data_IF_357012043557
#
_entry.id   IF_357012043557
#
_cell.length_a   1.000
_cell.length_b   1.000
_cell.length_c   1.000
_cell.angle_alpha   90.00
_cell.angle_beta   90.00
_cell.angle_gamma   90.00
#
_symmetry.space_group_name_H-M   'P 1'
#
loop_
_entity.id
_entity.type
_entity.pdbx_description
1 polymer ?
#
# COMPACT_ATOMS: atom_id res chain seq x y z
N UNK A 1 -82.49 4.22 0.06
CA UNK A 1 -83.22 2.80 0.72
C UNK A 1 -82.25 2.22 0.32
N UNK A 2 -81.66 1.00 1.30
CA UNK A 2 -81.72 0.31 2.41
C UNK A 2 -80.59 -0.41 2.30
N UNK A 3 -80.28 -0.94 3.46
CA UNK A 3 -80.06 -0.53 4.65
C UNK A 3 -78.66 -1.14 5.58
N UNK A 4 -78.11 -0.58 6.09
CA UNK A 4 -77.00 -0.65 6.97
C UNK A 4 -77.42 -1.42 8.12
N UNK A 5 -76.91 -2.96 8.55
CA UNK A 5 -77.11 -3.45 9.71
C UNK A 5 -76.20 -4.61 10.65
N UNK A 6 -75.12 -3.99 11.35
CA UNK A 6 -74.09 -4.02 11.72
C UNK A 6 -74.78 -5.14 12.83
N UNK A 7 -74.15 -6.13 13.31
CA UNK A 7 -75.00 -6.78 14.51
C UNK A 7 -73.29 -7.19 15.08
N UNK A 8 -73.66 -7.16 16.98
CA UNK A 8 -72.47 -7.04 17.68
C UNK A 8 -72.47 -8.41 18.07
N UNK A 9 -70.94 -8.58 18.65
CA UNK A 9 -70.41 -9.59 19.60
C UNK A 9 -71.35 -10.47 20.53
N UNK A 10 -70.41 -11.91 20.71
CA UNK A 10 -70.16 -12.28 21.69
C UNK A 10 -69.62 -13.98 21.56
N UNK A 11 -68.45 -14.04 22.57
CA UNK A 11 -67.49 -15.04 23.19
C UNK A 11 -68.04 -16.03 23.52
N UNK A 12 -67.17 -17.15 23.23
CA UNK A 12 -67.43 -18.21 24.05
C UNK A 12 -65.98 -18.96 23.81
N UNK A 13 -65.34 -19.22 25.42
CA UNK A 13 -64.19 -19.81 25.98
C UNK A 13 -64.05 -21.22 25.77
N UNK A 14 -62.19 -21.72 25.08
CA UNK A 14 -61.56 -23.04 25.99
C UNK A 14 -61.32 -23.71 24.69
N UNK A 15 -59.55 -23.58 25.12
CA UNK A 15 -59.47 -25.04 25.54
C UNK A 15 -57.11 -25.23 25.27
N UNK A 16 -56.86 -25.37 26.47
CA UNK A 16 -55.16 -25.15 26.28
C UNK A 16 -54.70 -25.93 25.51
N UNK A 17 -53.88 -25.91 25.30
CA UNK A 17 -52.50 -26.64 24.66
C UNK A 17 -51.08 -26.33 24.69
N UNK A 18 -50.60 -26.79 25.78
CA UNK A 18 -48.55 -26.24 25.27
C UNK A 18 -48.32 -27.35 24.98
N UNK A 19 -47.42 -26.89 23.69
CA UNK A 19 -46.46 -27.59 23.54
C UNK A 19 -45.07 -26.65 22.92
N UNK A 20 -44.00 -26.62 23.41
CA UNK A 20 -42.42 -25.95 23.40
C UNK A 20 -41.76 -26.05 22.25
N UNK A 21 -40.90 -25.54 21.98
CA UNK A 21 -39.66 -25.69 21.36
C UNK A 21 -40.01 -25.29 19.70
N UNK A 22 -39.18 -23.97 19.29
CA UNK A 22 -37.49 -24.04 18.49
C UNK A 22 -37.65 -24.55 16.81
N UNK A 23 -36.86 -23.85 16.17
CA UNK A 23 -35.88 -22.97 16.45
C UNK A 23 -36.04 -21.46 15.11
N UNK A 24 -35.72 -20.74 15.34
CA UNK A 24 -35.36 -19.44 14.56
C UNK A 24 -33.65 -19.57 13.87
N UNK A 25 -33.23 -20.41 13.33
CA UNK A 25 -32.19 -20.03 12.72
C UNK A 25 -32.00 -18.51 12.18
N UNK A 26 -32.13 -17.61 13.02
CA UNK A 26 -31.18 -16.41 12.91
C UNK A 26 -29.66 -16.19 12.47
N UNK A 27 -29.36 -16.65 11.27
CA UNK A 27 -27.63 -16.63 11.08
C UNK A 27 -27.69 -15.16 11.07
N UNK A 28 -27.46 -15.35 12.37
CA UNK A 28 -26.11 -13.93 12.79
C UNK A 28 -25.00 -14.30 12.80
N UNK A 29 -23.97 -14.38 11.96
CA UNK A 29 -22.79 -14.18 11.87
C UNK A 29 -22.63 -13.12 12.06
N UNK A 30 -22.59 -12.18 13.19
CA UNK A 30 -22.47 -10.97 13.55
C UNK A 30 -20.96 -11.50 14.97
N UNK A 31 -19.97 -11.96 13.82
CA UNK A 31 -18.68 -12.45 14.34
C UNK A 31 -18.17 -10.64 14.18
N UNK A 32 -18.32 -9.23 15.11
CA UNK A 32 -17.62 -8.92 15.46
C UNK A 32 -16.91 -9.44 16.21
N UNK A 33 -15.49 -9.80 15.65
CA UNK A 33 -14.22 -10.51 15.82
C UNK A 33 -13.61 -8.77 16.48
N UNK A 34 -13.32 -9.25 17.75
CA UNK A 34 -13.01 -7.76 18.73
C UNK A 34 -11.67 -7.93 18.31
N UNK A 35 -11.00 -6.88 17.18
CA UNK A 35 -9.70 -6.40 16.93
C UNK A 35 -9.08 -6.27 17.90
N UNK A 36 -7.63 -6.37 18.33
CA UNK A 36 -6.63 -5.73 19.11
C UNK A 36 -6.56 -4.27 18.46
N UNK A 37 -6.97 -3.54 19.21
CA UNK A 37 -6.22 -1.69 18.91
C UNK A 37 -4.63 -1.80 18.39
N UNK A 38 -3.81 -2.67 19.16
CA UNK A 38 -2.62 -2.36 19.29
C UNK A 38 -2.07 -1.50 20.13
N UNK A 39 -0.60 -0.76 20.46
CA UNK A 39 -0.28 -0.70 21.58
C UNK A 39 0.72 0.91 20.81
N UNK A 40 0.80 1.40 19.35
CA UNK A 40 1.13 2.47 18.69
C UNK A 40 0.31 3.49 19.14
N UNK A 41 1.16 4.44 19.36
CA UNK A 41 1.11 6.08 19.95
C UNK A 41 -0.42 6.84 18.91
N UNK A 42 0.14 6.58 18.16
CA UNK A 42 -0.21 7.47 16.85
C UNK A 42 -1.73 6.61 15.55
N UNK A 43 -1.29 5.45 15.59
CA UNK A 43 -2.25 4.44 15.13
C UNK A 43 -3.46 3.41 15.98
N UNK A 44 -4.12 2.98 15.50
CA UNK A 44 -5.07 2.01 16.04
C UNK A 44 -5.47 1.46 15.16
N UNK A 45 -5.47 0.27 15.23
CA UNK A 45 -6.17 -0.58 14.53
C UNK A 45 -8.01 -1.07 14.61
N UNK A 46 -8.28 -1.30 13.60
CA UNK A 46 -10.22 -1.32 14.09
C UNK A 46 -10.53 -2.54 12.92
N UNK A 47 -11.37 -2.56 13.38
CA UNK A 47 -12.12 -3.69 12.27
C UNK A 47 -12.68 -3.42 11.20
N UNK A 48 -12.34 -4.10 9.84
CA UNK A 48 -12.51 -3.35 8.90
C UNK A 48 -13.83 -3.68 8.62
N UNK A 49 -15.08 -2.66 7.57
CA UNK A 49 -16.41 -3.32 7.12
C UNK A 49 -16.44 -2.84 5.87
N UNK A 50 -15.96 -2.42 4.98
CA UNK A 50 -15.41 -1.55 3.91
C UNK A 50 -16.08 -2.54 2.48
N UNK A 51 -17.11 -2.14 2.30
CA UNK A 51 -17.53 -2.91 0.75
C UNK A 51 -16.72 -3.07 -0.38
N UNK A 52 -15.99 -4.47 -0.75
CA UNK A 52 -14.97 -4.75 -1.84
C UNK A 52 -13.98 -5.06 -1.12
N UNK A 53 -13.57 -4.94 0.58
CA UNK A 53 -12.68 -5.57 1.06
C UNK A 53 -12.77 -6.32 2.30
N UNK A 54 -14.33 -7.11 1.94
CA UNK A 54 -14.61 -7.99 3.40
C UNK A 54 -13.91 -8.87 3.60
N UNK A 55 -12.50 -9.72 3.21
CA UNK A 55 -12.06 -10.92 3.76
C UNK A 55 -10.74 -9.95 4.38
N UNK A 56 -10.43 -8.66 4.40
CA UNK A 56 -9.97 -8.33 5.06
C UNK A 56 -10.32 -7.67 6.35
N UNK A 57 -10.32 -8.44 7.34
CA UNK A 57 -10.64 -7.85 8.50
C UNK A 57 -10.46 -6.92 9.41
N UNK A 58 -9.53 -6.03 9.26
CA UNK A 58 -9.04 -5.25 10.29
C UNK A 58 -8.22 -4.23 9.17
N UNK A 59 -8.20 -2.68 10.05
CA UNK A 59 -7.59 -2.13 8.77
C UNK A 59 -6.69 -0.89 9.42
N UNK A 60 -5.78 0.10 9.44
CA UNK A 60 -5.36 1.28 10.05
C UNK A 60 -5.54 2.24 9.15
N UNK A 61 -6.31 3.18 9.44
CA UNK A 61 -6.23 4.92 8.95
C UNK A 61 -4.90 5.41 9.09
N UNK A 62 -4.18 5.86 7.85
CA UNK A 62 -3.03 7.03 8.05
C UNK A 62 -3.43 8.17 7.01
N UNK A 63 -3.46 9.26 7.57
CA UNK A 63 -4.02 10.70 6.79
C UNK A 63 -5.52 10.37 6.18
N UNK A 64 -6.34 9.45 6.41
CA UNK A 64 -7.42 8.82 5.97
C UNK A 64 -7.54 7.77 4.52
N UNK A 65 -5.95 7.16 4.64
CA UNK A 65 -6.01 6.65 3.78
C UNK A 65 -5.69 4.94 4.65
N UNK A 66 -6.64 4.23 3.87
CA UNK A 66 -6.48 2.88 4.52
C UNK A 66 -5.19 2.17 4.06
N UNK A 67 -4.70 1.28 5.22
CA UNK A 67 -4.39 0.13 5.22
C UNK A 67 -5.06 -1.14 5.87
N UNK A 68 -5.33 -1.88 5.08
CA UNK A 68 -5.98 -3.23 5.00
C UNK A 68 -5.35 -4.58 5.40
N UNK A 69 -5.61 -5.34 6.47
CA UNK A 69 -4.97 -6.67 6.51
C UNK A 69 -6.03 -7.50 6.49
N UNK A 70 -5.28 -9.10 6.07
CA UNK A 70 -5.82 -10.28 6.18
C UNK A 70 -5.80 -10.77 7.46
N UNK A 71 -6.47 -11.85 7.98
CA UNK A 71 -6.66 -12.31 9.63
C UNK A 71 -4.91 -12.55 10.21
N UNK A 72 -4.30 -13.25 9.17
CA UNK A 72 -3.20 -13.71 9.82
C UNK A 72 -1.67 -12.73 9.77
N UNK A 73 -1.96 -11.39 9.17
CA UNK A 73 -0.96 -10.54 9.45
C UNK A 73 -0.58 -10.15 10.68
N UNK A 74 0.12 -9.91 10.88
CA UNK A 74 0.81 -9.55 12.15
C UNK A 74 0.98 -8.04 12.86
N UNK A 75 -0.15 -7.75 13.70
CA UNK A 75 -0.79 -6.47 13.79
C UNK A 75 0.56 -5.24 14.12
N UNK A 76 1.81 -5.84 14.69
CA UNK A 76 2.84 -4.96 14.97
C UNK A 76 3.53 -4.76 13.48
N UNK A 77 3.74 -5.29 12.70
CA UNK A 77 4.16 -5.21 11.21
C UNK A 77 2.59 -4.41 10.24
N UNK A 78 1.49 -4.50 10.63
CA UNK A 78 0.59 -3.50 10.33
C UNK A 78 0.40 -1.85 10.78
N UNK A 79 1.01 -2.06 12.27
CA UNK A 79 1.28 -0.51 12.42
C UNK A 79 2.56 -0.37 12.06
N UNK A 80 3.47 -0.95 11.92
CA UNK A 80 5.05 -0.42 10.98
C UNK A 80 4.65 0.07 9.97
N UNK A 81 3.93 -0.43 9.15
CA UNK A 81 3.34 -0.10 7.83
C UNK A 81 3.06 1.14 7.51
N UNK A 82 2.13 1.41 8.58
CA UNK A 82 1.21 2.70 8.66
C UNK A 82 2.23 3.72 9.03
N UNK A 83 2.99 3.64 10.52
CA UNK A 83 4.11 4.97 10.29
C UNK A 83 5.31 4.76 9.22
N UNK A 84 5.04 3.90 8.38
CA UNK A 84 6.60 4.25 7.42
C UNK A 84 5.30 5.14 6.26
N UNK A 85 4.21 4.73 5.98
CA UNK A 85 3.35 6.07 5.23
C UNK A 85 3.29 6.79 5.91
N UNK A 86 2.99 7.29 7.09
CA UNK A 86 3.02 8.72 7.87
C UNK A 86 4.44 9.52 8.01
N UNK A 87 5.34 8.72 7.42
CA UNK A 87 6.84 9.18 7.21
C UNK A 87 7.67 9.38 6.11
N UNK A 88 6.40 8.69 5.15
CA UNK A 88 7.07 9.40 3.51
C UNK A 88 5.96 10.41 3.18
N UNK A 89 4.43 10.66 4.30
CA UNK A 89 3.75 11.73 3.84
C UNK A 89 4.01 13.24 4.51
N UNK A 90 4.75 13.12 5.90
CA UNK A 90 5.02 14.40 6.54
C UNK A 90 6.56 13.49 6.95
N UNK A 91 7.63 13.74 6.19
CA UNK A 91 8.88 13.68 6.78
C UNK A 91 9.41 14.20 7.29
N UNK A 92 8.92 15.37 7.70
CA UNK A 92 9.99 16.40 9.31
C UNK A 92 8.96 15.98 10.30
N UNK A 93 8.05 14.72 9.95
CA UNK A 93 7.19 14.49 11.24
C UNK A 93 6.71 15.49 12.16
N UNK A 94 5.98 16.48 11.40
CA UNK A 94 5.40 17.77 12.50
C UNK A 94 3.74 17.76 12.90
N UNK A 95 3.08 16.45 11.84
CA UNK A 95 1.98 16.22 11.97
C UNK A 95 1.31 17.00 10.98
N UNK A 96 2.07 17.42 9.85
CA UNK A 96 1.16 18.12 8.71
C UNK A 96 1.60 17.10 7.69
N UNK A 97 1.01 17.30 6.46
CA UNK A 97 1.41 16.64 4.96
C UNK A 97 2.03 17.78 4.39
N UNK A 98 3.43 17.40 3.80
CA UNK A 98 4.26 18.05 3.63
C UNK A 98 3.65 18.76 1.78
N UNK A 99 3.29 17.49 0.95
CA UNK A 99 3.02 17.73 -0.26
C UNK A 99 1.11 17.36 -0.30
N UNK A 100 0.53 18.37 0.27
CA UNK A 100 -1.01 18.58 -0.11
C UNK A 100 -0.85 18.36 -1.56
N UNK A 101 -0.68 18.29 -2.28
CA UNK A 101 -1.46 18.02 -3.93
C UNK A 101 -0.86 16.98 -4.23
N UNK A 102 0.20 16.37 -3.82
CA UNK A 102 0.22 14.51 -3.90
C UNK A 102 -0.82 13.73 -2.99
N UNK A 103 -0.93 14.64 -1.85
CA UNK A 103 -2.13 13.53 -1.14
C UNK A 103 -3.31 13.93 -1.39
N UNK A 104 -4.02 15.12 -2.03
CA UNK A 104 -4.92 15.08 -2.56
C UNK A 104 -5.19 14.41 -3.99
N UNK A 105 -4.77 13.94 -4.69
CA UNK A 105 -4.36 13.16 -5.59
C UNK A 105 -4.65 11.38 -5.21
N UNK A 106 -3.56 10.96 -4.37
CA UNK A 106 -3.68 9.20 -3.50
C UNK A 106 -5.30 9.42 -2.97
N UNK A 107 -6.02 10.76 -2.19
CA UNK A 107 -7.34 10.33 -1.72
C UNK A 107 -8.15 10.56 -2.85
N UNK A 108 -8.37 11.41 -4.16
CA UNK A 108 -8.94 11.19 -5.21
C UNK A 108 -9.05 9.88 -5.72
N UNK A 109 -7.51 9.23 -5.99
CA UNK A 109 -8.05 7.94 -6.49
C UNK A 109 -8.19 6.72 -5.80
N UNK A 110 -8.09 7.33 -4.51
CA UNK A 110 -8.73 6.17 -3.41
C UNK A 110 -7.79 4.69 -3.12
N UNK A 111 -6.23 5.42 -3.36
CA UNK A 111 -5.25 4.51 -3.54
C UNK A 111 -5.40 3.96 -1.48
N UNK A 112 -4.68 3.00 -2.05
CA UNK A 112 -4.79 1.75 -0.70
C UNK A 112 -3.56 0.80 -0.85
N UNK A 113 -2.78 0.26 0.79
CA UNK A 113 -2.19 -0.69 0.69
C UNK A 113 -3.16 -1.95 1.51
N UNK A 114 -2.56 -3.19 1.18
CA UNK A 114 -3.07 -4.19 1.87
C UNK A 114 -2.38 -4.88 2.33
N UNK A 115 -2.23 -5.73 3.18
CA UNK A 115 -1.46 -6.64 3.86
C UNK A 115 -2.00 -8.34 3.83
N UNK A 116 -0.84 -8.69 3.44
CA UNK A 116 -1.60 -10.44 3.70
C UNK A 116 -0.57 -10.92 4.28
N UNK A 117 -0.51 -12.35 4.34
CA UNK A 117 0.25 -13.23 5.33
C UNK A 117 0.56 -14.70 4.25
N UNK A 118 -0.24 -14.98 3.05
CA UNK A 118 0.19 -16.35 2.12
C UNK A 118 -0.40 -15.93 1.06
N UNK A 119 0.29 -16.37 -0.27
CA UNK A 119 -0.62 -16.96 -1.30
C UNK A 119 -1.89 -16.83 -1.41
N UNK A 120 -2.54 -17.63 -0.78
CA UNK A 120 -3.84 -17.67 -0.75
C UNK A 120 -4.74 -16.27 -0.21
N UNK A 121 -4.09 -15.60 0.54
CA UNK A 121 -4.84 -14.33 1.17
C UNK A 121 -4.40 -13.50 -0.20
N UNK A 122 -3.97 -12.96 -1.13
CA UNK A 122 -3.32 -12.25 -2.47
C UNK A 122 -4.62 -13.06 -3.25
N UNK A 123 -5.23 -14.25 -3.24
CA UNK A 123 -6.31 -14.98 -4.61
C UNK A 123 -7.36 -14.82 -3.92
N UNK A 124 -7.90 -14.26 -2.78
CA UNK A 124 -8.97 -13.61 -2.04
C UNK A 124 -8.80 -12.52 -2.60
N UNK A 125 -7.97 -11.65 -2.68
CA UNK A 125 -7.96 -10.11 -3.50
C UNK A 125 -9.21 -10.10 -3.86
N UNK A 126 -10.32 -8.88 -3.69
CA UNK A 126 -11.20 -8.85 -4.88
C UNK A 126 -11.00 -7.79 -5.85
N UNK A 127 -10.06 -8.16 -7.08
CA UNK A 127 -10.20 -7.28 -8.34
C UNK A 127 -10.89 -6.40 -8.57
N UNK A 128 -12.27 -7.12 -8.11
CA UNK A 128 -13.50 -6.70 -9.72
C UNK A 128 -13.90 -5.35 -9.42
N UNK A 129 -13.82 -4.87 -8.21
CA UNK A 129 -14.09 -3.39 -8.14
C UNK A 129 -12.95 -2.39 -6.95
N UNK A 130 -12.41 -1.44 -7.67
CA UNK A 130 -11.64 -0.37 -6.98
C UNK A 130 -10.38 -0.43 -6.55
N UNK A 131 -9.81 -1.49 -7.26
CA UNK A 131 -8.31 -1.75 -6.66
C UNK A 131 -7.13 -1.20 -7.27
N UNK A 132 -7.39 -0.68 -8.58
CA UNK A 132 -6.63 0.01 -9.29
C UNK A 132 -5.33 0.76 -8.47
N UNK A 133 -5.49 1.10 -7.84
CA UNK A 133 -4.43 2.09 -7.07
C UNK A 133 -4.09 1.14 -5.50
N UNK A 134 -4.40 0.15 -5.66
CA UNK A 134 -4.39 -1.24 -4.21
C UNK A 134 -2.94 -1.63 -4.60
N UNK A 135 -1.74 -1.48 -3.48
CA UNK A 135 -0.62 -1.94 -3.23
C UNK A 135 -0.70 -2.99 -2.18
N UNK A 136 -0.30 -4.28 -2.63
CA UNK A 136 0.25 -5.19 -1.55
C UNK A 136 1.30 -4.94 -1.02
N UNK A 137 1.60 -5.84 0.44
CA UNK A 137 2.80 -6.08 0.67
C UNK A 137 2.69 -7.14 1.86
N UNK A 138 3.49 -7.92 1.49
CA UNK A 138 3.65 -9.13 2.86
C UNK A 138 4.50 -9.51 3.80
N UNK A 139 3.70 -9.84 4.75
CA UNK A 139 3.55 -9.73 6.26
C UNK A 139 5.23 -10.41 5.89
N UNK A 140 5.37 -11.08 5.42
CA UNK A 140 7.17 -12.09 5.95
C UNK A 140 7.74 -10.79 5.37
N UNK A 141 8.08 -10.23 4.39
CA UNK A 141 8.93 -9.22 4.13
C UNK A 141 8.47 -7.86 4.47
N UNK A 142 7.71 -7.45 5.28
CA UNK A 142 7.71 -6.54 6.28
C UNK A 142 8.70 -6.43 7.65
N UNK A 143 10.08 -6.05 7.55
CA UNK A 143 11.00 -6.32 8.22
C UNK A 143 11.51 -5.53 9.82
N UNK A 144 10.52 -5.12 10.61
CA UNK A 144 10.95 -3.82 11.50
C UNK A 144 12.41 -4.17 12.29
N UNK A 145 12.71 -5.01 12.19
CA UNK A 145 13.98 -5.25 13.23
C UNK A 145 15.39 -4.52 12.30
N UNK A 146 15.14 -4.42 10.76
CA UNK A 146 16.25 -4.21 9.90
C UNK A 146 16.51 -2.81 10.28
N UNK A 147 15.54 -1.78 10.85
CA UNK A 147 15.93 -0.52 11.29
C UNK A 147 16.65 -0.13 12.45
N UNK A 148 16.61 -1.04 13.82
CA UNK A 148 17.56 -1.43 14.49
C UNK A 148 18.73 -2.14 14.48
N UNK A 149 19.20 -2.77 12.98
CA UNK A 149 20.19 -3.67 13.36
C UNK A 149 21.20 -3.05 11.98
N UNK A 150 21.05 -1.35 12.13
CA UNK A 150 21.96 -1.00 11.34
C UNK A 150 21.93 -1.10 9.96
N UNK A 151 20.70 -1.19 9.44
CA UNK A 151 20.16 -1.75 7.84
C UNK A 151 20.64 -2.95 7.24
N UNK A 152 21.14 -4.05 8.10
CA UNK A 152 21.61 -4.90 7.71
C UNK A 152 20.71 -6.37 8.07
N UNK A 153 20.61 -7.28 7.00
CA UNK A 153 20.03 -8.34 7.23
C UNK A 153 18.67 -8.46 6.17
N UNK A 154 17.52 -9.24 6.64
CA UNK A 154 16.29 -8.75 5.67
C UNK A 154 16.00 -7.34 5.38
N UNK A 155 15.93 -7.21 4.34
CA UNK A 155 15.11 -5.64 3.91
C UNK A 155 14.15 -5.52 4.25
N UNK A 156 13.42 -4.07 4.31
CA UNK A 156 11.64 -3.81 4.97
C UNK A 156 11.21 -3.60 3.74
N UNK A 157 10.30 -4.57 3.09
CA UNK A 157 10.03 -3.99 1.92
C UNK A 157 8.56 -2.85 1.79
N UNK A 158 8.25 -2.93 3.30
CA UNK A 158 7.65 -1.50 3.63
C UNK A 158 7.63 -0.45 3.36
N UNK A 159 9.19 0.03 3.01
CA UNK A 159 10.18 1.13 2.44
C UNK A 159 9.54 1.20 0.90
N UNK A 160 9.44 0.19 0.39
CA UNK A 160 8.96 -0.09 -1.64
C UNK A 160 7.80 -0.11 -1.67
N UNK A 161 7.28 -0.79 -0.81
CA UNK A 161 5.25 -1.01 -1.17
C UNK A 161 5.16 0.19 -1.00
N UNK A 162 4.91 0.93 0.26
CA UNK A 162 4.31 2.02 0.58
C UNK A 162 4.76 3.24 -0.52
N UNK A 163 5.77 3.30 -1.01
CA UNK A 163 6.13 4.27 -2.04
C UNK A 163 5.86 4.09 -3.55
N UNK A 164 5.65 2.62 -3.67
CA UNK A 164 4.39 1.93 -4.97
C UNK A 164 3.50 2.70 -4.99
N UNK A 165 3.03 2.97 -3.56
CA UNK A 165 1.24 3.36 -3.62
C UNK A 165 1.15 4.51 -3.52
N UNK A 166 2.16 5.38 -3.03
CA UNK A 166 2.64 7.26 -2.89
C UNK A 166 2.71 7.39 -4.74
N UNK A 167 3.71 6.90 -5.42
CA UNK A 167 3.84 7.11 -6.83
C UNK A 167 2.54 6.53 -7.71
N UNK A 168 2.47 5.85 -7.24
CA UNK A 168 1.11 5.54 -8.41
C UNK A 168 -0.34 6.25 -8.15
N UNK A 169 -0.72 6.23 -7.44
CA UNK A 169 -1.64 7.43 -6.63
C UNK A 169 -1.43 8.41 -6.92
N UNK A 170 -0.52 9.00 -6.08
CA UNK A 170 -0.26 10.56 -6.27
C UNK A 170 1.05 11.01 -7.29
N UNK A 171 2.11 11.66 -7.70
CA UNK A 171 3.19 11.53 -8.15
C UNK A 171 2.97 11.34 -9.71
N UNK A 172 2.52 9.92 -10.25
CA UNK A 172 2.38 10.03 -11.66
C UNK A 172 1.02 10.61 -12.24
N UNK A 173 0.03 10.91 -10.99
CA UNK A 173 -0.98 11.62 -11.38
C UNK A 173 -1.18 12.93 -11.68
N UNK A 174 -0.43 13.75 -10.76
CA UNK A 174 -0.15 15.12 -10.61
C UNK A 174 1.00 15.84 -12.07
N UNK A 175 1.98 14.76 -12.00
CA UNK A 175 2.72 14.98 -12.96
C UNK A 175 2.85 13.42 -14.30
N UNK A 176 2.43 13.54 -14.59
CA UNK A 176 2.26 12.60 -15.22
C UNK A 176 3.56 12.90 -16.80
N UNK A 177 3.84 13.76 -16.88
CA UNK A 177 5.13 14.04 -17.92
C UNK A 177 6.29 13.96 -17.34
N UNK A 178 6.16 13.45 -15.94
CA UNK A 178 7.54 13.66 -15.51
C UNK A 178 7.82 12.15 -14.83
N UNK A 179 6.76 12.08 -13.67
CA UNK A 179 6.65 10.76 -13.24
C UNK A 179 6.22 9.78 -13.50
N UNK A 180 4.88 9.74 -14.75
CA UNK A 180 4.53 8.75 -15.70
C UNK A 180 4.77 7.30 -15.43
N UNK A 181 4.47 6.56 -15.54
CA UNK A 181 5.22 5.10 -16.07
C UNK A 181 4.53 4.82 -17.75
N UNK A 182 4.52 5.54 -18.10
CA UNK A 182 4.62 5.52 -19.66
C UNK A 182 5.77 6.39 -20.16
N UNK A 183 5.68 5.62 -21.57
CA UNK A 183 6.83 6.15 -22.41
C UNK A 183 6.31 7.19 -22.60
N UNK A 184 7.92 8.55 -22.60
CA UNK A 184 7.82 10.03 -22.54
C UNK A 184 7.71 10.59 -21.69
N UNK A 185 7.65 10.41 -20.15
CA UNK A 185 7.82 11.40 -19.45
C UNK A 185 9.01 11.33 -18.99
N UNK A 186 9.35 11.88 -18.47
CA UNK A 186 10.96 12.16 -17.54
C UNK A 186 11.61 11.59 -17.10
N UNK A 187 11.17 10.57 -16.10
CA UNK A 187 11.49 9.50 -15.71
C UNK A 187 11.47 8.49 -16.58
N UNK A 188 10.45 7.82 -17.38
CA UNK A 188 10.94 7.12 -18.36
C UNK A 188 12.03 7.25 -18.94
N UNK A 189 12.52 8.06 -19.83
CA UNK A 189 13.27 8.72 -19.80
C UNK A 189 14.91 8.72 -19.64
N UNK A 190 14.71 8.56 -18.34
CA UNK A 190 15.83 8.35 -17.35
C UNK A 190 16.08 7.28 -16.98
N UNK A 191 14.85 6.14 -16.53
CA UNK A 191 15.48 4.41 -16.65
C UNK A 191 15.26 3.83 -17.97
N UNK A 192 15.21 4.56 -19.50
CA UNK A 192 15.92 3.80 -20.43
C UNK A 192 17.41 4.03 -21.15
N UNK A 193 17.79 5.18 -20.52
CA UNK A 193 19.16 5.41 -20.37
C UNK A 193 20.17 4.30 -19.63
N UNK A 194 18.69 4.51 -17.84
CA UNK A 194 19.49 3.00 -16.77
C UNK A 194 19.89 1.79 -17.68
N UNK A 195 19.39 1.51 -18.50
CA UNK A 195 18.69 0.12 -19.12
C UNK A 195 19.81 -0.06 -20.21
N UNK A 196 20.23 1.19 -20.83
CA UNK A 196 21.08 1.01 -21.72
C UNK A 196 19.61 0.93 -23.15
N UNK A 197 18.65 0.99 -23.15
CA UNK A 197 17.78 1.00 -24.13
C UNK A 197 16.20 1.25 -23.80
N UNK A 198 15.08 0.97 -24.61
CA UNK A 198 13.91 0.91 -24.49
C UNK A 198 13.61 -0.16 -24.48
N UNK A 199 13.30 -1.03 -23.18
CA UNK A 199 12.54 -2.64 -23.27
C UNK A 199 11.49 -2.47 -23.15
N UNK A 200 10.11 -3.15 -23.63
CA UNK A 200 8.60 -3.25 -22.95
C UNK A 200 8.41 -4.05 -21.95
N UNK A 201 9.54 -4.97 -21.89
CA UNK A 201 9.20 -5.89 -20.77
C UNK A 201 10.90 -6.15 -20.66
N UNK A 202 11.37 -6.75 -19.57
CA UNK A 202 12.59 -7.71 -19.54
C UNK A 202 13.22 -7.92 -20.49
N UNK A 203 14.47 -7.74 -21.06
CA UNK A 203 15.12 -8.66 -22.32
C UNK A 203 16.12 -9.72 -21.52
N UNK A 204 15.86 -10.73 -22.40
CA UNK A 204 17.11 -11.73 -21.99
C UNK A 204 18.92 -11.53 -21.02
N UNK A 205 18.83 -10.47 -22.26
CA UNK A 205 20.22 -9.74 -22.05
C UNK A 205 20.03 -8.09 -21.70
N UNK A 206 20.24 -7.35 -20.96
CA UNK A 206 20.56 -5.62 -20.84
C UNK A 206 22.45 -5.52 -21.76
N UNK A 207 22.26 -4.41 -21.88
CA UNK A 207 23.75 -3.88 -22.00
C UNK A 207 24.72 -3.70 -20.93
N UNK A 208 26.03 -4.35 -21.63
CA UNK A 208 26.80 -4.33 -19.99
C UNK A 208 26.52 -3.21 -18.92
N UNK A 209 27.08 -2.05 -19.76
CA UNK A 209 27.20 -0.57 -19.03
C UNK A 209 25.78 -0.51 -18.41
N UNK A 210 24.94 -1.31 -18.89
CA UNK A 210 23.48 -0.92 -17.68
C UNK A 210 23.58 -0.99 -16.11
N UNK A 211 22.84 0.07 -15.76
CA UNK A 211 22.94 -0.12 -14.06
C UNK A 211 21.98 -0.30 -13.62
N UNK A 212 21.01 -0.34 -14.26
CA UNK A 212 19.31 -0.70 -13.97
C UNK A 212 18.79 -2.03 -14.65
N UNK A 213 18.84 -3.17 -14.11
CA UNK A 213 18.26 -4.47 -15.31
C UNK A 213 17.01 -5.08 -13.67
N UNK A 214 15.88 -5.29 -14.59
CA UNK A 214 15.54 -6.73 -13.96
C UNK A 214 15.25 -8.20 -14.69
N UNK A 215 15.13 -9.13 -13.65
CA UNK A 215 15.01 -10.44 -14.15
C UNK A 215 13.51 -10.97 -14.09
N UNK A 216 12.73 -10.61 -13.37
CA UNK A 216 11.34 -10.59 -14.06
C UNK A 216 10.59 -10.02 -14.83
N UNK A 217 10.49 -11.19 -16.36
CA UNK A 217 9.68 -11.12 -17.29
C UNK A 217 8.51 -10.70 -17.42
N UNK A 218 7.96 -10.64 -16.23
CA UNK A 218 6.38 -10.23 -16.33
C UNK A 218 6.29 -8.82 -16.12
N UNK A 219 7.39 -8.61 -15.78
CA UNK A 219 7.16 -6.63 -15.04
C UNK A 219 7.11 -5.94 -16.29
N UNK A 220 5.64 -5.35 -16.57
CA UNK A 220 5.89 -4.87 -17.94
C UNK A 220 6.74 -3.53 -17.98
N UNK A 221 6.63 -2.44 -18.68
CA UNK A 221 7.18 -0.87 -19.21
C UNK A 221 6.51 -0.29 -17.79
N UNK A 222 5.65 -0.28 -17.30
CA UNK A 222 4.75 0.26 -16.50
C UNK A 222 5.54 -0.10 -14.72
N UNK A 223 5.33 -1.33 -14.57
CA UNK A 223 6.32 -1.84 -13.61
C UNK A 223 7.75 -1.61 -13.67
N UNK A 224 8.78 -1.87 -14.26
CA UNK A 224 9.77 -1.35 -14.43
C UNK A 224 10.27 0.15 -14.04
N UNK A 225 9.36 1.28 -14.59
CA UNK A 225 9.31 2.60 -14.05
C UNK A 225 9.35 2.37 -12.73
N UNK A 226 8.02 2.11 -12.01
CA UNK A 226 7.59 1.70 -10.33
C UNK A 226 9.13 1.27 -9.71
N UNK A 227 9.58 0.14 -10.37
CA UNK A 227 10.99 -0.15 -9.61
C UNK A 227 11.85 0.70 -9.55
N UNK A 228 12.61 1.38 -11.00
CA UNK A 228 13.43 2.45 -10.72
C UNK A 228 12.78 3.66 -9.79
N UNK A 229 11.68 3.64 -9.91
CA UNK A 229 11.42 5.15 -8.85
C UNK A 229 11.90 4.39 -7.23
N UNK A 230 11.69 3.33 -6.90
CA UNK A 230 11.56 3.00 -5.95
C UNK A 230 13.24 2.97 -5.38
N UNK A 231 14.16 2.36 -6.38
CA UNK A 231 15.39 1.94 -6.29
C UNK A 231 16.17 3.33 -6.15
N UNK A 232 15.71 3.88 -6.96
CA UNK A 232 16.67 5.64 -6.70
C UNK A 232 16.10 6.38 -5.81
N UNK A 233 14.68 6.27 -4.93
CA UNK A 233 14.44 6.99 -4.33
C UNK A 233 15.55 6.28 -2.46
N UNK A 234 14.89 5.14 -2.64
CA UNK A 234 15.66 4.47 -1.46
C UNK A 234 17.04 4.53 -1.53
N UNK A 235 17.53 4.42 -2.43
CA UNK A 235 19.69 4.53 -2.22
C UNK A 235 19.50 5.90 -1.98
N UNK A 236 19.00 6.74 -2.45
CA UNK A 236 19.31 8.33 -1.97
C UNK A 236 19.19 8.56 -0.74
N UNK A 237 18.08 8.10 -0.22
CA UNK A 237 17.52 7.86 1.45
C UNK A 237 18.77 7.01 2.22
N UNK A 238 19.42 6.32 1.96
CA UNK A 238 20.61 5.47 2.29
C UNK A 238 20.17 3.73 2.18
N UNK A 239 18.80 3.63 2.29
CA UNK A 239 18.44 2.63 2.31
C UNK A 239 19.23 1.10 2.34
N UNK A 240 19.84 1.44 0.81
CA UNK A 240 20.31 0.63 -0.18
C UNK A 240 22.19 0.42 0.05
N UNK A 241 22.57 1.13 1.12
CA UNK A 241 24.30 1.09 1.13
C UNK A 241 24.77 -0.03 1.52
N UNK A 242 24.01 -1.03 2.14
CA UNK A 242 24.26 -2.03 2.59
C UNK A 242 24.43 -3.46 1.99
N UNK A 243 23.49 -2.94 0.81
CA UNK A 243 22.46 -4.26 -0.40
C UNK A 243 23.15 -4.42 -1.29
N UNK A 244 24.47 -4.17 -1.46
CA UNK A 244 24.82 -4.04 -3.46
C UNK A 244 25.52 -5.83 -3.58
N UNK A 245 25.59 -6.35 -2.79
CA UNK A 245 25.58 -8.01 -2.87
C UNK A 245 24.38 -8.81 -3.44
N UNK A 246 23.54 -8.44 -2.40
CA UNK A 246 22.03 -8.79 -2.69
C UNK A 246 21.21 -8.05 -3.82
N UNK A 247 20.89 -6.69 -4.46
CA UNK A 247 20.50 -5.84 -5.78
C UNK A 247 21.33 -5.47 -6.59
N UNK A 248 22.94 -6.01 -6.19
CA UNK A 248 24.05 -5.52 -7.59
C UNK A 248 23.83 -5.92 -9.10
N UNK A 249 23.09 -7.30 -9.11
CA UNK A 249 22.95 -7.66 -10.46
C UNK A 249 21.36 -6.74 -11.43
N UNK A 250 20.89 -6.27 -10.67
CA UNK A 250 19.69 -5.28 -10.65
C UNK A 250 20.00 -3.99 -10.78
N UNK A 251 20.88 -3.47 -9.60
CA UNK A 251 20.73 -1.91 -9.24
C UNK A 251 22.35 -1.93 -8.75
N UNK A 252 23.06 -1.39 -9.39
CA UNK A 252 24.33 -1.08 -9.26
C UNK A 252 24.35 0.76 -8.59
N UNK A 253 23.38 1.65 -8.58
CA UNK A 253 23.63 2.80 -7.99
C UNK A 253 23.34 3.18 -6.35
N UNK A 254 23.14 1.93 -5.69
CA UNK A 254 22.79 1.87 -3.97
C UNK A 254 23.35 2.84 -3.21
N UNK A 255 23.70 4.06 -3.18
CA UNK A 255 23.74 5.10 -2.66
C UNK A 255 23.69 6.44 -3.09
N UNK A 256 23.73 7.33 -2.39
CA UNK A 256 22.57 8.86 -3.04
C UNK A 256 24.21 9.35 -3.81
N UNK A 257 25.51 9.17 -3.68
CA UNK A 257 26.11 9.59 -4.90
C UNK A 257 26.48 8.69 -5.83
N UNK A 258 26.62 7.32 -5.95
CA UNK A 258 26.23 6.89 -6.60
C UNK A 258 25.31 6.92 -7.77
N UNK A 259 23.38 7.21 -7.40
CA UNK A 259 22.48 7.95 -8.15
C UNK A 259 23.12 9.30 -8.38
N UNK A 260 23.81 10.54 -7.75
CA UNK A 260 23.86 11.64 -8.67
C UNK A 260 25.12 11.61 -9.67
N UNK A 261 26.43 10.62 -9.16
CA UNK A 261 27.24 10.62 -10.38
C UNK A 261 26.80 9.82 -11.68
N UNK A 262 26.26 8.21 -11.88
CA UNK A 262 25.86 7.60 -12.22
C UNK A 262 24.84 7.73 -13.05
N UNK A 263 23.83 8.46 -12.98
CA UNK A 263 22.41 8.79 -13.03
C UNK A 263 21.60 10.43 -13.21
N UNK A 264 22.75 11.27 -13.46
CA UNK A 264 22.10 12.82 -12.93
C UNK A 264 20.80 13.20 -13.51
N UNK A 265 20.46 12.76 -14.22
CA UNK A 265 19.18 13.04 -15.43
C UNK A 265 18.10 12.43 -13.86
N UNK A 266 18.11 11.13 -13.47
CA UNK A 266 16.96 10.71 -11.71
C UNK A 266 17.44 11.47 -10.96
N UNK A 267 18.67 12.08 -10.70
CA UNK A 267 18.89 12.89 -9.28
C UNK A 267 18.65 14.17 -9.68
N UNK A 268 18.92 14.96 -10.95
CA UNK A 268 17.69 15.96 -11.10
C UNK A 268 16.46 15.93 -10.85
N UNK A 269 15.73 15.13 -11.17
CA UNK A 269 14.04 15.01 -10.89
C UNK A 269 13.75 15.06 -9.53
N UNK A 270 14.69 13.86 -8.59
CA UNK A 270 14.18 13.87 -7.16
C UNK A 270 15.04 14.72 -6.16
N UNK A 271 16.01 16.03 -7.14
CA UNK A 271 16.46 16.95 -6.29
C UNK A 271 15.82 18.42 -6.76
N UNK A 272 14.50 17.86 -7.05
CA UNK A 272 13.51 19.02 -7.78
C UNK A 272 12.34 19.23 -6.85
N UNK A 273 12.54 20.59 -6.23
CA UNK A 273 11.43 21.02 -5.26
C UNK A 273 10.43 21.42 -5.13
N UNK A 274 10.25 21.35 -6.74
CA UNK A 274 8.55 21.07 -7.06
C UNK A 274 8.11 20.08 -6.58
N UNK A 275 8.84 18.76 -6.21
CA UNK A 275 7.93 17.69 -5.85
C UNK A 275 7.83 17.20 -4.63
N UNK A 276 8.51 17.81 -3.61
CA UNK A 276 8.45 17.87 -2.16
C UNK A 276 8.44 16.02 -2.00
N UNK A 277 9.54 15.33 -2.52
CA UNK A 277 9.77 14.15 -2.41
C UNK A 277 10.79 14.66 -1.00
N UNK A 278 10.48 12.99 -0.07
CA UNK A 278 11.51 12.26 0.52
C UNK A 278 12.60 12.77 0.50
N UNK A 279 12.96 12.82 2.28
CA UNK A 279 14.67 13.37 2.09
C UNK A 279 15.11 12.88 3.33
N UNK A 280 14.31 12.29 4.17
CA UNK A 280 14.56 11.16 5.70
C UNK A 280 14.26 10.12 5.10
N UNK A 281 15.11 8.72 5.36
CA UNK A 281 14.46 7.30 5.08
C UNK A 281 13.61 7.19 6.29
N UNK A 282 12.22 6.53 5.89
CA UNK A 282 11.21 6.15 7.26
C UNK A 282 11.55 4.89 7.95
N UNK A 283 11.88 5.22 9.51
CA UNK A 283 11.82 3.90 10.06
C UNK A 283 10.79 3.42 10.80
N UNK A 284 9.71 3.44 10.97
CA UNK A 284 8.53 3.05 10.89
C UNK A 284 8.00 3.48 12.79
N UNK A 285 8.82 4.79 12.64
CA UNK A 285 8.80 5.36 14.10
C UNK A 285 8.27 6.50 14.03
N UNK A 286 7.36 7.08 13.47
CA UNK A 286 6.55 8.34 13.07
C UNK A 286 5.54 8.74 15.06
N UNK A 287 6.19 9.89 14.76
CA UNK A 287 6.19 10.84 16.21
C UNK A 287 4.65 11.37 16.72
N UNK A 288 3.58 11.57 15.65
CA UNK A 288 2.48 12.62 15.67
C UNK A 288 1.24 12.02 15.34
#
# INVERSE_FOLDING_TARGET
MKKVSIYVVMSVLSVVMLCAACSKDDDTNDVTKTVDPGNDPNFTIVANSDAGFKNLNRKVMVFNIPIYAFEGVDDAKLLHAANVMAQYLDNDEDGEIDNSTIYNSIISNKAFLFMWKTEDDMEKMDTSNGVEFGQDLGSDETNIEWHGSGHTGSFDAALEEVWHMITNGGHERVYPDVFGSQTGSEISKAMNIARGGSFQNPPADYPADAWYTYDDETCDYNCQVGEYLYWTLTSMLGAQENRLFEIGNEWRLNTRELVKTGDPKVFSIFTNPTYVLPTVLPDGTYKH
#
